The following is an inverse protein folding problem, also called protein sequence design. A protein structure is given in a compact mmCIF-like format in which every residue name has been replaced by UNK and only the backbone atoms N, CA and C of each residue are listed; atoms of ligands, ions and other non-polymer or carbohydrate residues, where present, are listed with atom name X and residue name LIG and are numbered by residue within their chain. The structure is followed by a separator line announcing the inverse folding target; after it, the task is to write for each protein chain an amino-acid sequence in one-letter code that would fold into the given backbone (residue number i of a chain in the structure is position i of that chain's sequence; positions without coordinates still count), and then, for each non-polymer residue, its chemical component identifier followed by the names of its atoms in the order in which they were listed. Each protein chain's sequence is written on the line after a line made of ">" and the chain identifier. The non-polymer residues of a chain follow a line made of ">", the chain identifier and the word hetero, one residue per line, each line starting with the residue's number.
data_IF_712377748266
#
_entry.id   IF_712377748266
#
_cell.length_a   1.000
_cell.length_b   1.000
_cell.length_c   1.000
_cell.angle_alpha   90.00
_cell.angle_beta   90.00
_cell.angle_gamma   90.00
#
_symmetry.space_group_name_H-M   'P 1'
#
loop_
_entity.id
_entity.type
_entity.pdbx_description
1 polymer ?
#
# COMPACT_ATOMS: atom_id res chain seq x y z
N UNK A 1 -41.76 -3.06 3.66
CA UNK A 1 -41.15 -2.77 2.98
C UNK A 1 -40.97 -1.26 3.67
N UNK A 2 -39.46 -0.88 3.63
CA UNK A 2 -38.33 0.05 4.53
C UNK A 2 -39.21 1.81 3.71
N UNK A 3 -39.44 2.35 4.49
CA UNK A 3 -39.70 3.68 3.72
C UNK A 3 -38.34 4.28 3.03
N UNK A 4 -36.92 4.09 3.25
CA UNK A 4 -36.39 4.08 2.96
C UNK A 4 -35.85 3.27 1.34
N UNK A 5 -35.80 1.74 1.38
CA UNK A 5 -36.39 0.76 0.07
C UNK A 5 -37.08 1.70 -0.90
N UNK A 6 -38.29 2.23 -0.62
CA UNK A 6 -39.33 3.00 -1.13
C UNK A 6 -38.63 4.41 -2.09
N UNK A 7 -37.82 4.71 -1.18
CA UNK A 7 -37.28 6.26 -1.50
C UNK A 7 -35.87 5.67 -2.43
N UNK A 8 -35.22 4.73 -2.68
CA UNK A 8 -33.92 4.17 -3.50
C UNK A 8 -35.19 3.89 -4.75
N UNK A 9 -35.75 2.93 -4.77
CA UNK A 9 -36.89 2.52 -5.50
C UNK A 9 -37.32 3.91 -6.66
N UNK A 10 -38.02 4.76 -6.44
CA UNK A 10 -38.44 5.81 -6.53
C UNK A 10 -37.30 6.91 -6.91
N UNK A 11 -36.32 7.29 -6.53
CA UNK A 11 -35.08 8.04 -6.68
C UNK A 11 -34.56 7.07 -8.00
N UNK A 12 -34.51 5.83 -8.10
CA UNK A 12 -34.26 4.97 -9.81
C UNK A 12 -34.74 5.13 -10.69
N UNK A 13 -36.31 5.05 -10.41
CA UNK A 13 -37.37 5.66 -11.28
C UNK A 13 -37.44 6.85 -12.10
N UNK A 14 -36.81 7.76 -11.35
CA UNK A 14 -36.58 9.26 -11.77
C UNK A 14 -35.52 9.93 -12.49
N UNK A 15 -34.59 8.70 -12.17
CA UNK A 15 -33.12 9.00 -12.57
C UNK A 15 -32.99 8.00 -14.09
N UNK A 16 -31.94 7.86 -14.65
CA UNK A 16 -31.32 6.72 -15.84
C UNK A 16 -31.04 5.58 -15.43
N UNK A 17 -32.14 4.60 -14.75
CA UNK A 17 -31.73 3.09 -14.81
C UNK A 17 -30.49 2.18 -15.43
N UNK A 18 -30.80 2.86 -16.51
CA UNK A 18 -29.81 1.67 -17.83
C UNK A 18 -28.29 2.27 -17.24
N UNK A 19 -27.99 3.45 -16.35
CA UNK A 19 -26.34 4.02 -16.33
C UNK A 19 -25.83 3.74 -14.90
N UNK A 20 -24.82 2.78 -14.94
CA UNK A 20 -24.05 2.21 -13.55
C UNK A 20 -23.31 3.39 -13.02
N UNK A 21 -23.21 4.36 -13.53
CA UNK A 21 -22.12 5.78 -12.41
C UNK A 21 -23.61 6.94 -11.83
N UNK A 22 -24.75 6.07 -12.23
CA UNK A 22 -26.21 7.27 -11.70
C UNK A 22 -26.49 6.33 -10.81
N UNK A 23 -26.95 4.51 -11.00
CA UNK A 23 -26.79 3.81 -9.79
C UNK A 23 -26.23 4.21 -8.90
N UNK A 24 -24.68 3.84 -8.89
CA UNK A 24 -23.57 4.21 -7.94
C UNK A 24 -23.33 5.03 -6.96
N UNK A 25 -24.04 7.04 -7.56
CA UNK A 25 -24.58 7.89 -7.25
C UNK A 25 -25.54 7.35 -5.87
N UNK A 26 -26.59 6.80 -6.68
CA UNK A 26 -27.78 7.14 -5.86
C UNK A 26 -27.83 5.78 -4.41
N UNK A 27 -26.79 4.77 -5.09
CA UNK A 27 -26.69 3.96 -3.64
C UNK A 27 -26.03 4.48 -2.66
N UNK A 28 -24.79 5.61 -2.84
CA UNK A 28 -23.87 6.14 -1.71
C UNK A 28 -24.57 7.27 -1.29
N UNK A 29 -25.78 7.68 -2.01
CA UNK A 29 -26.36 8.99 -0.61
C UNK A 29 -27.21 8.15 0.19
N UNK A 30 -27.83 6.71 -0.47
CA UNK A 30 -28.99 6.08 0.45
C UNK A 30 -28.22 5.64 1.96
N UNK A 31 -27.19 4.91 1.43
CA UNK A 31 -25.59 4.54 2.86
C UNK A 31 -25.44 6.37 3.21
N UNK A 32 -25.07 6.92 2.89
CA UNK A 32 -25.35 8.51 3.82
C UNK A 32 -26.62 8.83 4.41
N UNK A 33 -27.74 8.77 3.90
CA UNK A 33 -29.01 8.93 4.29
C UNK A 33 -29.33 8.06 5.54
N UNK A 34 -28.99 6.57 5.40
CA UNK A 34 -29.40 5.97 6.26
C UNK A 34 -28.09 6.31 7.85
N UNK A 35 -27.12 6.29 7.58
CA UNK A 35 -26.23 6.94 8.97
C UNK A 35 -26.59 8.14 9.09
N UNK A 36 -26.87 9.39 8.65
CA UNK A 36 -27.52 10.52 9.30
C UNK A 36 -29.09 10.42 9.96
N UNK A 37 -29.82 9.00 9.54
CA UNK A 37 -31.21 8.79 10.24
C UNK A 37 -30.79 7.94 11.22
N UNK A 38 -29.50 7.24 11.37
CA UNK A 38 -28.95 6.57 13.04
C UNK A 38 -28.46 7.26 13.51
N UNK A 39 -28.05 8.39 13.67
CA UNK A 39 -27.21 9.59 14.32
C UNK A 39 -28.71 10.42 15.06
N UNK A 40 -29.60 10.79 14.35
CA UNK A 40 -30.46 11.18 14.45
C UNK A 40 -31.67 10.63 15.37
N UNK A 41 -31.71 9.47 15.40
CA UNK A 41 -32.40 8.75 16.44
C UNK A 41 -31.30 8.21 17.60
N UNK A 42 -29.89 9.08 17.72
CA UNK A 42 -29.16 8.67 18.89
C UNK A 42 -29.03 6.78 19.20
N UNK A 43 -28.88 6.38 17.96
CA UNK A 43 -28.82 4.77 17.83
C UNK A 43 -27.45 4.56 17.71
N UNK A 44 -26.62 4.37 18.68
CA UNK A 44 -25.35 4.36 19.68
C UNK A 44 -25.00 2.56 19.13
N UNK A 45 -25.54 1.81 19.42
CA UNK A 45 -24.91 0.60 19.57
C UNK A 45 -24.53 -0.01 18.72
N UNK A 46 -23.35 -0.53 18.45
CA UNK A 46 -22.52 -0.95 16.93
C UNK A 46 -23.22 -2.06 16.58
N UNK A 47 -23.75 -3.25 17.28
CA UNK A 47 -24.86 -4.43 16.68
C UNK A 47 -26.14 -3.62 15.91
N UNK A 48 -26.87 -2.60 16.39
CA UNK A 48 -27.59 -2.49 15.71
C UNK A 48 -27.63 -1.87 14.67
N UNK A 49 -26.27 -0.61 14.11
CA UNK A 49 -25.86 0.15 13.21
C UNK A 49 -25.59 -1.06 12.47
N UNK A 50 -24.88 -2.09 12.66
CA UNK A 50 -24.29 -3.18 11.75
C UNK A 50 -25.16 -3.87 10.68
N UNK A 51 -26.39 -4.27 11.50
CA UNK A 51 -27.57 -5.03 11.21
C UNK A 51 -28.24 -3.69 10.07
N UNK A 52 -28.25 -2.99 10.73
CA UNK A 52 -29.12 -2.01 9.48
C UNK A 52 -28.48 -1.68 8.16
N UNK A 53 -26.97 -1.60 8.37
CA UNK A 53 -26.24 -1.98 6.99
C UNK A 53 -26.23 -2.98 5.97
N UNK A 54 -26.14 -3.81 6.75
CA UNK A 54 -26.56 -5.20 6.36
C UNK A 54 -27.35 -5.43 5.14
N UNK A 55 -28.65 -4.93 6.39
CA UNK A 55 -30.18 -5.14 5.89
C UNK A 55 -29.86 -3.96 4.39
N UNK A 56 -29.82 -2.82 4.36
CA UNK A 56 -29.45 -2.06 3.27
C UNK A 56 -28.73 -2.15 2.13
N UNK A 57 -27.61 -3.35 2.01
CA UNK A 57 -27.41 -3.85 1.47
C UNK A 57 -27.19 -4.98 1.15
N UNK A 58 -28.40 -5.98 1.35
CA UNK A 58 -28.98 -6.82 1.13
C UNK A 58 -30.28 -6.49 -0.02
N UNK A 59 -30.80 -5.09 0.81
CA UNK A 59 -31.93 -4.48 -0.60
C UNK A 59 -31.36 -4.06 -1.68
N UNK A 60 -30.10 -3.28 -1.65
CA UNK A 60 -29.32 -3.00 -2.46
C UNK A 60 -28.99 -4.14 -3.72
N UNK A 61 -28.24 -5.00 -3.47
CA UNK A 61 -28.24 -6.09 -4.13
C UNK A 61 -29.59 -6.88 -4.90
N UNK A 62 -30.43 -7.36 -4.20
CA UNK A 62 -31.99 -7.47 -4.99
C UNK A 62 -32.28 -6.42 -5.93
N UNK A 63 -32.19 -5.07 -5.44
CA UNK A 63 -32.84 -3.89 -6.44
C UNK A 63 -31.50 -4.08 -7.72
N UNK A 64 -30.16 -4.25 -7.75
CA UNK A 64 -29.16 -4.62 -8.48
C UNK A 64 -29.43 -6.18 -9.62
N UNK A 65 -30.11 -7.18 -8.82
CA UNK A 65 -29.84 -8.19 -9.36
C UNK A 65 -31.69 -8.49 -10.36
N UNK A 66 -32.28 -7.99 -9.88
CA UNK A 66 -33.52 -7.19 -10.52
C UNK A 66 -33.44 -6.06 -11.76
N UNK A 67 -32.68 -5.06 -11.98
CA UNK A 67 -32.01 -4.46 -13.21
C UNK A 67 -31.54 -5.29 -13.89
N UNK A 68 -30.10 -6.43 -13.50
CA UNK A 68 -29.42 -7.01 -14.18
C UNK A 68 -30.36 -7.99 -15.14
N UNK A 69 -31.52 -8.76 -14.40
CA UNK A 69 -32.45 -9.45 -14.83
C UNK A 69 -33.36 -9.41 -16.06
N UNK A 70 -34.02 -7.64 -16.36
CA UNK A 70 -34.67 -7.00 -17.37
C UNK A 70 -34.10 -7.28 -18.56
N UNK A 71 -32.69 -6.45 -18.47
CA UNK A 71 -32.52 -6.40 -20.24
C UNK A 71 -32.29 -8.02 -20.42
N UNK A 72 -32.20 -9.39 -19.97
CA UNK A 72 -32.70 -10.24 -20.57
C UNK A 72 -33.65 -11.27 -20.89
N UNK A 73 -34.50 -10.49 -20.16
CA UNK A 73 -36.14 -10.47 -20.39
C UNK A 73 -36.91 -9.61 -21.56
N UNK A 74 -36.00 -9.01 -22.22
CA UNK A 74 -36.83 -8.07 -23.25
C UNK A 74 -36.17 -8.44 -24.63
N UNK A 75 -35.85 -9.22 -24.47
CA UNK A 75 -34.99 -9.94 -26.02
C UNK A 75 -35.88 -10.93 -26.09
N UNK A 76 -36.73 -10.59 -27.84
CA UNK A 76 -37.93 -11.16 -28.07
C UNK A 76 -37.32 -12.31 -28.84
N UNK A 77 -37.86 -13.90 -27.93
CA UNK A 77 -37.83 -14.63 -28.90
C UNK A 77 -38.16 -14.67 -29.77
N UNK A 78 -37.29 -14.83 -31.30
CA UNK A 78 -38.04 -15.00 -32.74
C UNK A 78 -38.11 -16.50 -33.25
N UNK A 79 -39.79 -16.36 -33.33
CA UNK A 79 -40.18 -17.62 -33.27
C UNK A 79 -39.27 -18.48 -34.96
N UNK A 80 -39.55 -19.73 -34.34
CA UNK A 80 -38.67 -20.80 -35.39
C UNK A 80 -39.94 -20.55 -36.92
N UNK A 81 -38.83 -21.00 -37.86
CA UNK A 81 -39.16 -20.39 -39.11
C UNK A 81 -38.44 -21.70 -39.91
N UNK A 82 -38.39 -23.12 -40.17
CA UNK A 82 -38.86 -23.63 -41.63
C UNK A 82 -37.37 -23.91 -41.86
N UNK A 83 -37.09 -25.31 -41.37
CA UNK A 83 -36.43 -26.32 -42.24
C UNK A 83 -36.52 -26.30 -43.87
N UNK A 84 -36.03 -26.54 -45.14
CA UNK A 84 -36.40 -27.32 -45.42
C UNK A 84 -35.08 -28.46 -46.06
N UNK A 85 -35.25 -30.01 -46.16
CA UNK A 85 -34.44 -30.73 -46.57
C UNK A 85 -34.14 -31.03 -47.87
N UNK A 86 -33.15 -31.84 -48.42
CA UNK A 86 -32.94 -32.93 -49.59
C UNK A 86 -31.79 -32.44 -50.35
N UNK A 87 -30.86 -32.59 -50.50
CA UNK A 87 -30.29 -34.45 -50.58
C UNK A 87 -28.69 -34.62 -51.37
N UNK A 88 -28.14 -35.63 -51.18
CA UNK A 88 -26.63 -35.62 -51.28
C UNK A 88 -26.29 -36.02 -52.93
N UNK A 89 -25.03 -35.31 -53.21
CA UNK A 89 -24.22 -36.68 -54.20
C UNK A 89 -23.01 -35.90 -54.51
N UNK A 90 -22.17 -36.37 -54.57
CA UNK A 90 -20.72 -36.36 -55.21
C UNK A 90 -19.53 -35.25 -55.32
N UNK A 91 -18.40 -35.55 -55.33
CA UNK A 91 -17.84 -36.37 -55.72
C UNK A 91 -15.77 -35.89 -55.48
N UNK A 92 -15.08 -36.49 -55.09
CA UNK A 92 -13.55 -36.75 -54.74
C UNK A 92 -12.96 -36.72 -56.05
N UNK A 93 -11.70 -35.54 -56.03
CA UNK A 93 -10.64 -36.37 -56.07
C UNK A 93 -9.25 -35.39 -55.00
N UNK A 94 -8.93 -35.63 -54.28
CA UNK A 94 -7.46 -36.10 -54.66
C UNK A 94 -6.09 -35.50 -55.12
N UNK A 95 -5.50 -35.72 -53.85
CA UNK A 95 -3.99 -34.96 -54.52
C UNK A 95 -3.24 -33.90 -54.70
N UNK A 96 -2.75 -33.12 -53.67
CA UNK A 96 -1.75 -31.89 -54.38
C UNK A 96 -1.02 -31.02 -52.86
N UNK A 97 0.75 -31.84 -52.80
CA UNK A 97 1.50 -31.19 -51.74
C UNK A 97 1.16 -29.72 -51.62
N UNK A 98 1.88 -29.13 -50.17
CA UNK A 98 2.11 -27.83 -49.15
C UNK A 98 2.96 -27.07 -50.14
N UNK A 99 3.19 -26.08 -50.38
CA UNK A 99 3.94 -25.04 -50.83
C UNK A 99 4.24 -23.85 -49.62
N UNK A 100 5.40 -23.85 -48.71
CA UNK A 100 5.78 -22.70 -47.73
C UNK A 100 5.31 -21.94 -48.71
N UNK A 101 5.17 -20.88 -47.76
CA UNK A 101 5.18 -19.38 -47.91
C UNK A 101 6.12 -18.72 -46.86
N UNK A 102 6.96 -18.42 -47.34
CA UNK A 102 8.48 -17.91 -46.62
C UNK A 102 8.33 -16.45 -46.27
N UNK A 103 8.30 -15.84 -45.16
CA UNK A 103 8.37 -14.81 -44.77
C UNK A 103 9.42 -13.79 -44.71
N UNK A 104 9.54 -12.60 -45.43
CA UNK A 104 10.80 -12.31 -45.52
C UNK A 104 11.36 -11.36 -44.28
N UNK A 105 12.28 -11.79 -43.59
CA UNK A 105 13.43 -11.33 -41.97
C UNK A 105 13.99 -9.88 -43.32
N UNK A 106 13.93 -9.04 -42.92
CA UNK A 106 14.60 -7.66 -42.70
C UNK A 106 15.57 -7.83 -41.78
N UNK A 107 17.20 -7.93 -43.13
CA UNK A 107 18.52 -7.51 -42.48
C UNK A 107 18.81 -5.80 -42.42
N UNK A 108 19.08 -5.53 -41.50
CA UNK A 108 20.02 -4.05 -41.55
C UNK A 108 21.28 -4.43 -40.83
N UNK A 109 22.43 -5.06 -42.05
CA UNK A 109 23.79 -4.45 -41.69
C UNK A 109 24.33 -3.15 -41.94
N UNK A 110 24.68 -2.32 -41.66
CA UNK A 110 26.20 -2.46 -39.95
C UNK A 110 26.93 -1.03 -40.70
N UNK A 111 27.37 -0.60 -39.85
CA UNK A 111 28.66 0.04 -39.83
C UNK A 111 29.64 0.05 -38.62
N UNK A 112 30.91 -0.51 -38.71
CA UNK A 112 32.30 -0.73 -37.50
C UNK A 112 33.40 0.28 -37.58
N UNK A 113 33.52 -0.12 -36.28
CA UNK A 113 34.87 1.10 -36.33
C UNK A 113 35.87 0.35 -35.31
N UNK A 114 36.98 -0.57 -35.21
CA UNK A 114 37.78 -1.40 -34.96
C UNK A 114 38.80 -0.49 -34.64
N UNK A 115 39.88 -0.57 -33.57
CA UNK A 115 40.93 -0.37 -33.84
C UNK A 115 41.93 -0.23 -32.13
N UNK A 116 43.06 -1.00 -31.80
CA UNK A 116 43.20 -1.15 -30.50
C UNK A 116 44.47 -2.17 -31.14
N UNK A 117 45.78 -2.21 -30.47
CA UNK A 117 47.16 -1.25 -29.38
C UNK A 117 48.06 -1.19 -29.82
N UNK A 118 49.70 -1.08 -29.33
CA UNK A 118 49.99 -1.87 -28.17
C UNK A 118 51.23 -1.36 -26.98
N UNK A 119 50.67 -1.78 -25.51
CA UNK A 119 51.93 -2.43 -24.88
C UNK A 119 52.59 -0.92 -24.18
N UNK A 120 52.64 -1.36 -22.83
CA UNK A 120 54.06 -1.68 -21.77
C UNK A 120 53.50 -1.27 -20.31
N UNK A 121 53.54 -2.05 -19.17
CA UNK A 121 54.60 -2.31 -18.07
C UNK A 121 54.50 -1.44 -16.43
N UNK A 122 53.96 -1.88 -15.63
CA UNK A 122 54.22 -2.51 -14.31
C UNK A 122 55.20 -0.99 -13.12
N UNK A 123 55.05 -1.19 -12.17
CA UNK A 123 54.85 -0.18 -10.74
C UNK A 123 55.93 0.56 -10.02
N UNK A 124 55.25 0.46 -9.20
CA UNK A 124 56.40 1.18 -7.76
C UNK A 124 56.83 2.65 -7.31
N UNK A 125 56.75 3.01 -6.14
CA UNK A 125 55.93 4.11 -5.28
C UNK A 125 56.03 5.10 -4.49
N UNK A 126 55.86 5.50 -3.40
CA UNK A 126 56.11 6.20 -1.91
C UNK A 126 56.75 7.54 -1.62
N UNK A 127 55.81 8.14 -0.68
CA UNK A 127 56.16 9.58 -0.03
C UNK A 127 55.68 10.90 0.01
N UNK A 128 54.78 11.83 0.01
CA UNK A 128 55.07 12.94 1.29
C UNK A 128 55.74 14.04 1.04
N UNK A 129 55.20 14.90 1.51
CA UNK A 129 55.66 16.25 1.58
C UNK A 129 54.50 17.08 2.29
N UNK A 130 54.84 17.89 3.46
CA UNK A 130 54.07 18.50 4.55
C UNK A 130 54.18 20.32 4.29
N UNK A 131 53.28 21.06 3.81
CA UNK A 131 53.64 22.49 4.11
C UNK A 131 52.54 23.39 4.89
N UNK A 132 52.73 23.73 6.43
CA UNK A 132 51.58 24.28 7.24
C UNK A 132 51.84 26.04 6.94
N UNK A 133 51.01 26.91 6.45
CA UNK A 133 50.66 28.33 7.56
C UNK A 133 49.94 29.22 7.36
N UNK A 134 49.29 29.72 7.99
CA UNK A 134 48.75 31.29 8.27
C UNK A 134 47.08 30.91 8.44
N UNK A 135 46.58 30.91 9.48
CA UNK A 135 45.45 31.92 9.59
C UNK A 135 45.04 33.22 9.53
N UNK A 136 43.91 34.26 9.95
CA UNK A 136 43.21 33.99 11.55
C UNK A 136 42.18 34.19 11.96
N UNK A 137 42.20 34.19 13.25
CA UNK A 137 40.81 34.16 14.31
C UNK A 137 39.89 35.18 14.08
N UNK A 138 39.15 34.54 14.52
CA UNK A 138 37.72 35.04 14.95
C UNK A 138 36.80 34.42 16.50
N UNK A 139 37.08 35.34 17.40
CA UNK A 139 36.64 35.09 18.89
C UNK A 139 35.49 35.30 18.84
N UNK A 140 34.84 34.61 19.02
CA UNK A 140 32.95 34.90 20.01
C UNK A 140 32.30 33.95 20.96
N UNK A 141 32.48 34.38 22.18
CA UNK A 141 32.45 33.61 23.45
C UNK A 141 30.82 33.10 23.63
N UNK A 142 30.69 31.95 24.31
CA UNK A 142 30.08 31.68 25.56
C UNK A 142 28.71 32.43 25.92
N UNK A 143 27.35 31.85 25.25
CA UNK A 143 26.16 31.76 25.89
C UNK A 143 25.76 30.52 26.53
N UNK A 144 25.61 30.05 28.12
CA UNK A 144 24.53 29.29 28.69
C UNK A 144 23.14 29.58 28.40
N UNK A 145 22.00 28.90 28.55
CA UNK A 145 21.01 28.93 28.88
C UNK A 145 20.62 28.90 30.38
N UNK A 146 19.64 29.85 31.36
CA UNK A 146 19.28 29.20 32.40
C UNK A 146 18.04 29.76 32.14
N UNK A 147 17.32 28.31 32.64
CA UNK A 147 15.28 28.80 33.04
C UNK A 147 14.50 29.64 33.71
N UNK A 148 13.50 29.58 32.74
CA UNK A 148 12.40 30.64 33.46
C UNK A 148 11.04 29.96 33.41
N UNK A 149 10.36 29.20 34.17
CA UNK A 149 9.25 29.14 34.22
C UNK A 149 8.50 30.47 34.42
N UNK A 150 7.74 30.92 34.65
CA UNK A 150 5.90 29.96 35.07
C UNK A 150 5.12 31.41 34.35
N UNK A 151 3.84 30.78 33.57
CA UNK A 151 2.77 31.44 33.28
C UNK A 151 2.23 31.46 34.95
N UNK A 152 1.50 32.69 34.70
CA UNK A 152 -0.08 32.92 35.67
C UNK A 152 -1.11 33.91 35.14
N UNK A 153 -1.96 33.30 35.03
CA UNK A 153 -3.39 33.48 34.68
C UNK A 153 -4.06 35.08 35.75
N UNK A 154 -4.47 35.75 34.91
CA UNK A 154 -5.34 37.02 35.23
C UNK A 154 -6.62 36.80 35.56
N UNK A 155 -7.32 36.61 37.11
CA UNK A 155 -8.18 36.52 37.15
C UNK A 155 -9.07 37.16 38.17
N UNK A 156 -10.29 37.92 37.62
CA UNK A 156 -10.91 39.03 38.65
C UNK A 156 -11.53 38.26 39.57
N UNK A 157 -10.76 39.43 40.34
CA UNK A 157 -11.86 39.42 42.34
C UNK A 157 -12.08 40.59 42.86
N UNK A 158 -12.98 41.52 43.08
CA UNK A 158 -13.43 42.33 43.80
C UNK A 158 -12.84 42.75 44.93
N UNK A 159 -12.07 44.08 45.10
CA UNK A 159 -13.07 44.01 46.70
C UNK A 159 -12.94 46.02 46.68
N UNK A 160 -13.60 46.59 48.01
CA UNK A 160 -14.21 47.85 47.82
C UNK A 160 -13.34 48.68 48.67
N UNK A 161 -13.63 50.01 48.51
CA UNK A 161 -13.44 51.33 49.20
C UNK A 161 -12.70 51.43 50.38
N UNK A 162 -12.15 52.59 50.81
CA UNK A 162 -11.50 52.90 51.85
C UNK A 162 -10.39 54.29 51.28
N UNK A 163 -10.95 55.49 52.55
CA UNK A 163 -10.62 56.97 52.16
C UNK A 163 -9.68 57.11 52.04
N UNK A 164 -8.88 58.59 52.38
CA UNK A 164 -7.78 59.37 51.52
C UNK A 164 -6.83 60.13 51.91
N UNK A 165 -5.77 59.76 51.52
CA UNK A 165 -4.58 61.07 52.38
C UNK A 165 -3.93 61.32 50.84
N UNK A 166 -3.45 62.78 51.01
CA UNK A 166 -1.80 63.27 50.31
C UNK A 166 -1.79 63.30 49.14
N UNK A 167 -2.32 64.79 48.18
CA UNK A 167 -1.66 65.51 47.05
C UNK A 167 -0.75 65.58 47.05
N UNK A 168 0.16 65.21 46.12
CA UNK A 168 1.60 65.60 45.67
C UNK A 168 1.16 65.89 44.22
N UNK A 169 1.10 67.14 43.32
CA UNK A 169 1.46 67.58 42.09
C UNK A 169 2.53 67.08 41.79
N UNK A 170 2.64 65.56 40.92
CA UNK A 170 3.61 65.43 39.71
C UNK A 170 2.78 65.84 38.84
N UNK A 171 3.71 66.68 37.69
CA UNK A 171 3.73 67.65 36.65
C UNK A 171 4.02 66.65 35.82
N UNK A 172 3.55 65.80 35.11
CA UNK A 172 3.10 64.75 34.36
C UNK A 172 3.19 66.08 32.65
N UNK A 173 4.59 66.37 31.95
CA UNK A 173 4.09 66.74 30.75
C UNK A 173 4.33 65.58 29.97
N UNK A 174 2.81 65.46 29.23
CA UNK A 174 2.64 64.65 28.18
C UNK A 174 3.83 64.77 27.21
N UNK A 175 5.06 64.12 26.98
CA UNK A 175 6.32 64.74 25.76
C UNK A 175 5.45 63.61 24.97
N UNK A 176 4.69 63.68 23.96
CA UNK A 176 4.77 63.05 22.40
C UNK A 176 4.07 61.75 22.38
N UNK A 177 2.97 62.70 21.56
CA UNK A 177 1.97 61.33 21.25
C UNK A 177 2.63 60.68 20.33
N UNK A 178 2.76 59.44 20.04
CA UNK A 178 3.61 58.71 19.22
C UNK A 178 2.84 58.72 17.87
N UNK A 179 3.35 59.72 16.80
CA UNK A 179 2.86 59.58 15.53
C UNK A 179 2.59 58.08 14.99
N UNK A 180 1.23 57.89 14.44
CA UNK A 180 0.55 56.64 13.90
C UNK A 180 1.00 56.76 13.14
N UNK A 181 1.99 55.95 12.43
CA UNK A 181 2.83 56.23 11.44
C UNK A 181 1.43 55.42 10.39
N UNK A 182 0.93 55.81 9.39
CA UNK A 182 0.22 55.69 8.65
C UNK A 182 0.42 54.36 7.84
N UNK A 183 0.01 53.43 8.07
CA UNK A 183 0.04 51.85 7.22
C UNK A 183 0.18 52.14 5.52
N UNK A 184 1.60 51.80 5.22
CA UNK A 184 1.64 51.82 3.86
C UNK A 184 0.96 50.92 2.95
N UNK A 185 -0.24 50.88 3.05
CA UNK A 185 -1.32 49.48 2.46
C UNK A 185 -0.86 49.36 1.14
N UNK A 186 0.29 50.07 0.16
CA UNK A 186 0.94 49.29 -1.43
C UNK A 186 1.61 48.33 -0.34
N UNK A 187 2.78 47.83 0.59
CA UNK A 187 3.30 46.31 0.35
C UNK A 187 2.55 45.70 1.02
N UNK A 188 1.39 45.58 1.57
CA UNK A 188 -0.16 44.18 2.09
C UNK A 188 -0.63 43.86 0.93
N UNK A 189 -0.75 45.23 -0.54
CA UNK A 189 -1.42 44.70 -1.60
C UNK A 189 -0.46 44.21 -2.46
N UNK A 190 1.06 44.98 -2.00
CA UNK A 190 1.87 43.86 -2.98
C UNK A 190 2.07 42.16 -2.72
N UNK A 191 1.98 42.34 -1.29
CA UNK A 191 2.09 40.43 -1.05
C UNK A 191 1.26 39.54 -1.06
N UNK A 192 -0.40 40.34 -1.26
CA UNK A 192 -1.12 39.41 -1.81
C UNK A 192 -1.03 39.20 -3.25
N UNK A 193 -0.64 40.19 -4.04
CA UNK A 193 -1.05 40.46 -5.19
C UNK A 193 0.62 39.38 -5.82
N UNK A 194 1.65 39.14 -5.11
CA UNK A 194 2.43 38.35 -5.39
C UNK A 194 2.00 36.60 -5.17
N UNK A 195 1.52 36.86 -3.95
CA UNK A 195 0.72 35.46 -3.66
C UNK A 195 -0.10 34.86 -4.79
N UNK A 196 -1.21 35.64 -5.21
CA UNK A 196 -2.08 35.25 -6.16
C UNK A 196 -1.51 34.93 -7.44
N UNK A 197 -0.60 36.15 -7.77
CA UNK A 197 0.62 34.96 -8.63
C UNK A 197 1.44 33.75 -8.74
N UNK A 198 1.71 34.09 -7.67
CA UNK A 198 2.12 32.27 -7.43
C UNK A 198 1.56 31.08 -7.50
N UNK A 199 -0.03 30.93 -7.10
CA UNK A 199 -0.95 30.57 -6.98
C UNK A 199 -1.22 30.44 -8.50
N UNK A 200 -1.83 31.13 -9.40
CA UNK A 200 -1.93 31.32 -10.27
C UNK A 200 -0.51 30.19 -11.57
N UNK A 201 0.51 30.64 -11.39
CA UNK A 201 1.64 30.00 -11.84
C UNK A 201 1.38 28.50 -11.35
N UNK A 202 1.82 28.20 -9.89
CA UNK A 202 1.21 27.12 -9.39
C UNK A 202 0.33 25.87 -10.11
N UNK A 203 -0.79 26.77 -10.00
CA UNK A 203 -2.25 25.69 -10.91
C UNK A 203 -1.69 26.30 -12.09
N UNK A 204 -1.25 26.75 -12.69
CA UNK A 204 -1.00 26.24 -14.41
C UNK A 204 -0.19 25.30 -14.78
N UNK A 205 0.81 25.38 -13.80
CA UNK A 205 1.84 24.43 -14.17
C UNK A 205 1.74 22.92 -13.62
N UNK A 206 0.34 22.98 -12.50
CA UNK A 206 0.22 22.06 -12.42
C UNK A 206 -0.78 20.93 -12.99
N UNK A 207 -1.64 22.18 -13.90
CA UNK A 207 -2.74 21.66 -15.08
C UNK A 207 -1.86 21.09 -16.53
N UNK A 208 -0.62 22.03 -16.82
CA UNK A 208 0.18 21.12 -17.74
C UNK A 208 1.02 19.68 -17.24
N UNK A 209 1.10 19.69 -16.17
CA UNK A 209 1.78 18.15 -15.59
C UNK A 209 1.24 17.23 -15.41
N UNK A 210 -0.36 17.52 -14.80
CA UNK A 210 -1.30 16.61 -14.54
C UNK A 210 -1.98 16.01 -15.04
N UNK A 211 -1.89 15.87 -16.71
CA UNK A 211 -2.33 15.64 -17.99
C UNK A 211 -3.68 15.32 -17.74
N UNK A 212 -4.49 16.39 -17.08
CA UNK A 212 -6.03 16.40 -17.12
C UNK A 212 -6.82 16.66 -18.20
N UNK A 213 -6.06 16.70 -19.29
CA UNK A 213 -7.02 16.80 -21.25
C UNK A 213 -6.74 15.41 -21.51
N UNK A 214 -5.57 14.65 -21.00
CA UNK A 214 -5.71 13.21 -21.16
C UNK A 214 -6.85 12.42 -21.06
N UNK A 215 -7.50 11.88 -22.31
CA UNK A 215 -8.64 11.14 -22.41
C UNK A 215 -8.30 9.28 -21.55
N UNK A 216 -9.50 8.85 -21.16
CA UNK A 216 -9.36 7.74 -20.40
C UNK A 216 -8.53 6.57 -21.25
N UNK A 217 -8.36 6.61 -22.42
CA UNK A 217 -8.10 5.67 -23.50
C UNK A 217 -6.54 6.00 -23.63
N UNK A 218 -5.92 7.13 -23.47
CA UNK A 218 -4.45 7.65 -23.35
C UNK A 218 -3.77 7.33 -21.79
N UNK A 219 -4.84 7.37 -20.68
CA UNK A 219 -4.39 7.22 -19.35
C UNK A 219 -3.88 5.43 -19.31
N UNK A 220 -4.96 4.73 -20.12
CA UNK A 220 -4.95 3.28 -20.05
C UNK A 220 -3.74 2.78 -20.90
N UNK A 221 -2.45 2.89 -20.84
CA UNK A 221 -0.84 2.56 -21.48
C UNK A 221 -0.40 1.62 -20.43
N UNK A 222 -0.36 0.40 -20.74
CA UNK A 222 0.24 -0.81 -20.50
C UNK A 222 -0.71 -1.41 -18.92
N UNK A 223 -1.83 -2.44 -19.50
CA UNK A 223 -1.96 -3.90 -19.85
C UNK A 223 -3.16 -4.03 -20.57
N UNK A 224 -3.46 -4.73 -21.40
CA UNK A 224 -4.88 -5.38 -22.05
C UNK A 224 -5.53 -5.82 -20.58
N UNK A 225 -6.41 -4.94 -20.13
CA UNK A 225 -7.32 -5.67 -18.92
C UNK A 225 -8.73 -5.83 -19.77
N UNK A 226 -9.12 -6.74 -19.84
CA UNK A 226 -10.52 -7.53 -20.62
C UNK A 226 -11.31 -7.29 -19.49
N UNK A 227 -12.75 -6.92 -19.74
CA UNK A 227 -13.26 -6.82 -18.79
C UNK A 227 -13.34 -7.82 -17.67
N UNK A 228 -13.92 -7.60 -16.28
CA UNK A 228 -13.65 -8.39 -15.43
C UNK A 228 -15.16 -9.61 -15.38
N UNK A 229 -15.02 -10.53 -16.00
CA UNK A 229 -16.04 -11.24 -16.09
C UNK A 229 -15.81 -12.53 -14.84
N UNK A 230 -17.27 -12.65 -14.50
CA UNK A 230 -17.62 -13.44 -13.10
C UNK A 230 -18.39 -14.74 -13.80
N UNK A 231 -17.76 -15.64 -14.01
CA UNK A 231 -18.09 -16.60 -14.49
C UNK A 231 -18.87 -17.29 -13.38
N UNK A 232 -20.23 -18.28 -13.60
CA UNK A 232 -21.18 -18.33 -12.17
C UNK A 232 -20.69 -19.39 -12.19
N UNK A 233 -19.55 -20.47 -12.56
CA UNK A 233 -18.53 -21.56 -11.84
C UNK A 233 -17.29 -21.06 -10.65
N UNK A 234 -17.52 -19.89 -10.54
CA UNK A 234 -16.68 -19.15 -9.73
C UNK A 234 -17.39 -19.10 -8.42
N UNK A 235 -18.09 -19.48 -7.95
CA UNK A 235 -19.19 -19.30 -6.82
C UNK A 235 -20.26 -20.31 -7.00
N UNK A 236 -19.14 -21.25 -6.05
CA UNK A 236 -20.05 -22.40 -5.13
C UNK A 236 -20.26 -21.75 -3.92
N UNK A 237 -21.55 -21.25 -3.96
CA UNK A 237 -22.42 -21.33 -2.46
C UNK A 237 -22.89 -22.18 -2.00
N UNK A 238 -22.54 -23.03 -0.95
CA UNK A 238 -23.84 -24.33 -0.48
C UNK A 238 -25.27 -23.54 0.37
N UNK A 239 -25.62 -23.03 -0.18
CA UNK A 239 -27.18 -22.88 0.47
C UNK A 239 -27.67 -23.93 0.17
N UNK A 240 -27.51 -24.66 1.58
CA UNK A 240 -28.45 -25.98 2.43
C UNK A 240 -29.39 -25.00 3.51
N UNK A 241 -30.26 -23.84 3.96
CA UNK A 241 -30.91 -23.59 4.90
C UNK A 241 -32.33 -25.21 4.73
N UNK A 242 -31.83 -26.10 5.24
CA UNK A 242 -33.03 -26.73 5.60
C UNK A 242 -32.71 -27.99 7.16
N UNK A 243 -33.55 -27.92 8.58
CA UNK A 243 -33.87 -28.38 9.12
C UNK A 243 -33.05 -29.38 10.46
N UNK A 244 -33.14 -29.70 11.67
CA UNK A 244 -32.89 -30.24 12.47
C UNK A 244 -32.79 -31.63 12.52
N UNK A 245 -31.47 -33.00 12.30
CA UNK A 245 -31.17 -33.85 13.18
C UNK A 245 -30.26 -33.91 13.96
N UNK A 246 -30.48 -34.29 14.74
CA UNK A 246 -29.21 -34.79 15.91
C UNK A 246 -28.64 -36.06 15.67
N UNK A 247 -27.17 -36.56 16.17
CA UNK A 247 -26.43 -37.62 16.31
C UNK A 247 -25.79 -37.98 14.54
N UNK A 248 -24.26 -37.67 15.05
CA UNK A 248 -23.25 -39.00 14.39
C UNK A 248 -22.50 -38.79 12.95
N UNK A 249 -21.52 -38.88 13.14
CA UNK A 249 -20.25 -39.03 12.04
C UNK A 249 -20.54 -38.60 10.70
N UNK A 250 -19.38 -37.50 10.87
CA UNK A 250 -18.82 -37.37 9.39
C UNK A 250 -17.64 -37.25 9.07
N UNK A 251 -17.14 -38.76 8.50
CA UNK A 251 -16.44 -39.22 7.50
C UNK A 251 -16.67 -38.52 6.14
N UNK A 252 -16.34 -37.53 6.16
CA UNK A 252 -16.60 -36.88 4.45
C UNK A 252 -15.71 -36.00 3.88
N UNK A 253 -14.97 -35.89 2.89
CA UNK A 253 -13.79 -35.30 2.20
C UNK A 253 -13.79 -33.77 2.48
N UNK A 254 -13.30 -33.00 3.01
CA UNK A 254 -12.96 -31.98 3.89
C UNK A 254 -12.25 -31.13 2.79
N UNK A 255 -13.13 -30.22 1.62
CA UNK A 255 -12.71 -29.45 0.65
C UNK A 255 -11.54 -28.49 1.49
N UNK A 256 -10.44 -28.39 1.11
CA UNK A 256 -9.22 -27.47 1.75
C UNK A 256 -8.98 -26.04 1.05
N UNK A 257 -10.40 -25.40 0.25
CA UNK A 257 -10.32 -24.35 -0.41
C UNK A 257 -10.88 -23.52 0.22
N UNK A 258 -11.43 -23.41 1.50
CA UNK A 258 -12.62 -21.82 1.92
C UNK A 258 -11.75 -21.91 3.44
N UNK A 259 -10.51 -21.95 3.75
CA UNK A 259 -10.08 -21.30 5.03
C UNK A 259 -10.66 -19.65 4.49
N UNK A 260 -11.38 -19.32 5.97
CA UNK A 260 -11.98 -17.84 6.19
C UNK A 260 -10.31 -17.19 5.86
N UNK A 261 -10.26 -15.88 5.07
CA UNK A 261 -9.67 -15.05 5.03
C UNK A 261 -9.68 -13.97 5.85
N UNK A 262 -8.83 -14.24 7.29
CA UNK A 262 -8.95 -13.15 8.24
C UNK A 262 -7.73 -12.03 7.71
N UNK A 263 -8.28 -11.09 7.24
CA UNK A 263 -6.97 -9.71 6.72
C UNK A 263 -5.59 -9.49 7.32
N UNK A 264 -6.37 -9.85 8.69
CA UNK A 264 -4.74 -9.75 10.10
C UNK A 264 -4.37 -11.09 10.65
N UNK A 265 -4.70 -12.32 9.89
CA UNK A 265 -4.40 -13.51 10.49
C UNK A 265 -4.37 -15.23 9.52
N UNK A 266 -4.96 -14.96 8.99
CA UNK A 266 -5.00 -16.11 8.10
C UNK A 266 -4.46 -16.21 6.48
N UNK A 267 -3.12 -16.76 6.29
CA UNK A 267 -3.04 -17.42 5.11
C UNK A 267 -2.99 -19.19 4.84
N UNK A 268 -3.24 -19.63 3.88
CA UNK A 268 -3.89 -20.84 3.92
C UNK A 268 -2.68 -21.98 4.47
N UNK A 269 -3.16 -23.00 4.63
CA UNK A 269 -2.07 -24.20 4.98
C UNK A 269 -1.05 -24.41 4.87
N UNK A 270 -1.01 -24.24 3.29
CA UNK A 270 -0.43 -24.14 2.06
C UNK A 270 1.26 -23.87 2.26
N UNK A 271 1.34 -22.39 3.56
CA UNK A 271 2.65 -21.44 4.21
C UNK A 271 2.75 -21.93 4.95
N UNK A 272 4.14 -22.26 4.48
CA UNK A 272 5.04 -22.89 5.61
C UNK A 272 5.97 -21.72 6.27
N UNK A 273 5.42 -22.02 7.50
CA UNK A 273 6.14 -21.20 8.42
C UNK A 273 7.97 -21.00 9.11
N UNK A 274 8.19 -20.16 8.95
CA UNK A 274 10.08 -20.27 8.89
C UNK A 274 10.59 -19.08 10.08
N UNK A 275 10.00 -17.98 10.48
CA UNK A 275 9.53 -17.38 11.74
C UNK A 275 8.29 -16.98 12.42
N UNK A 276 8.76 -17.84 14.03
CA UNK A 276 7.63 -17.09 14.37
C UNK A 276 7.64 -16.05 15.57
N UNK A 277 6.50 -15.40 15.79
CA UNK A 277 6.94 -13.98 16.31
C UNK A 277 7.20 -13.75 18.01
N UNK A 278 7.98 -15.42 18.52
CA UNK A 278 8.17 -15.32 19.44
C UNK A 278 9.19 -16.29 19.91
N UNK A 279 9.80 -15.99 18.24
CA UNK A 279 11.28 -16.73 17.93
C UNK A 279 12.76 -15.89 17.50
N UNK A 280 13.10 -14.83 18.53
CA UNK A 280 14.30 -14.71 18.35
C UNK A 280 15.60 -14.68 18.18
N UNK A 281 15.27 -16.05 19.29
CA UNK A 281 16.57 -16.40 18.95
C UNK A 281 17.21 -17.61 18.18
N UNK A 282 16.35 -17.55 17.16
CA UNK A 282 16.49 -18.10 15.81
C UNK A 282 16.91 -17.04 14.73
N UNK A 283 16.94 -16.01 15.02
CA UNK A 283 17.69 -14.60 14.63
C UNK A 283 18.79 -14.41 14.36
N UNK A 284 20.03 -14.90 13.80
CA UNK A 284 21.12 -14.33 14.14
C UNK A 284 21.70 -12.98 14.30
N UNK A 285 22.12 -12.08 14.45
CA UNK A 285 22.35 -10.76 14.37
C UNK A 285 24.09 -10.71 14.27
N UNK A 286 24.49 -9.79 13.29
CA UNK A 286 25.90 -9.35 13.35
C UNK A 286 25.99 -8.58 14.17
N UNK A 287 27.23 -7.90 13.88
CA UNK A 287 27.80 -7.08 14.77
C UNK A 287 27.39 -5.35 15.83
N UNK A 288 26.59 -5.23 14.52
CA UNK A 288 25.57 -3.97 14.53
C UNK A 288 24.34 -4.26 14.14
N UNK A 289 24.13 -5.31 14.75
CA UNK A 289 22.23 -5.71 14.47
C UNK A 289 21.53 -6.41 15.89
N UNK A 290 20.79 -5.80 16.42
CA UNK A 290 19.95 -6.55 17.52
C UNK A 290 18.86 -6.89 16.65
N UNK A 291 18.29 -8.50 17.74
CA UNK A 291 16.84 -9.31 17.68
C UNK A 291 17.19 -9.74 18.89
N UNK A 292 15.37 -9.07 19.35
CA UNK A 292 15.00 -9.05 20.33
C UNK A 292 13.28 -9.47 20.28
N UNK A 293 13.06 -10.82 21.35
CA UNK A 293 11.58 -10.66 21.12
C UNK A 293 10.84 -9.55 22.31
N UNK A 294 9.42 -8.76 21.27
CA UNK A 294 8.74 -7.97 21.88
C UNK A 294 7.18 -8.28 22.08
N UNK A 295 6.51 -7.94 22.72
CA UNK A 295 5.22 -7.77 23.00
C UNK A 295 4.52 -6.54 22.89
N UNK A 296 4.28 -5.87 21.84
CA UNK A 296 3.34 -4.53 21.17
C UNK A 296 1.92 -4.98 21.19
N UNK A 297 1.10 -3.87 20.97
CA UNK A 297 -0.19 -3.61 21.02
C UNK A 297 -0.85 -4.85 19.80
N UNK A 298 0.04 -4.85 18.93
CA UNK A 298 -0.84 -5.82 17.57
C UNK A 298 -0.13 -7.41 18.23
N UNK A 299 0.06 -7.74 19.20
CA UNK A 299 0.76 -9.12 19.83
C UNK A 299 2.46 -9.16 19.72
N UNK A 300 3.12 -10.28 20.21
CA UNK A 300 4.13 -10.72 20.09
C UNK A 300 4.71 -10.39 18.84
N UNK A 301 6.03 -10.13 18.79
CA UNK A 301 7.19 -9.75 17.36
C UNK A 301 8.40 -9.99 17.91
N UNK A 302 9.31 -10.37 16.77
CA UNK A 302 10.82 -10.06 16.78
C UNK A 302 11.22 -8.98 16.30
N UNK A 303 11.89 -8.15 17.21
CA UNK A 303 12.19 -6.72 16.76
C UNK A 303 13.72 -7.19 15.93
N UNK A 304 13.97 -5.98 15.07
CA UNK A 304 14.91 -6.20 13.93
C UNK A 304 15.52 -5.41 14.57
N UNK A 305 16.63 -4.04 14.85
CA UNK A 305 17.06 -3.01 14.65
C UNK A 305 18.58 -3.13 14.27
N UNK A 306 18.51 -2.60 13.08
CA UNK A 306 20.42 -2.58 12.39
C UNK A 306 20.64 -1.44 12.83
N UNK A 307 21.85 -1.16 12.99
CA UNK A 307 22.94 0.42 13.32
C UNK A 307 24.06 0.82 12.15
N UNK A 308 23.87 0.02 11.17
CA UNK A 308 24.61 0.08 9.99
C UNK A 308 24.14 -0.58 8.68
N UNK A 309 24.18 0.20 7.79
CA UNK A 309 23.52 0.09 5.89
C UNK A 309 24.41 -1.30 5.85
N UNK A 310 25.20 -1.63 6.42
CA UNK A 310 26.32 -2.62 5.63
C UNK A 310 26.26 -4.06 6.07
N UNK A 311 26.80 -5.24 5.94
CA UNK A 311 26.90 -6.22 6.35
C UNK A 311 26.80 -6.42 7.82
N UNK A 312 27.20 -5.93 8.95
CA UNK A 312 27.61 -5.55 9.95
C UNK A 312 26.23 -4.98 10.46
N UNK A 313 25.32 -4.70 9.66
CA UNK A 313 24.03 -4.37 10.58
C UNK A 313 22.55 -5.52 9.69
N UNK A 314 23.11 -6.81 9.53
CA UNK A 314 22.13 -7.55 9.20
C UNK A 314 22.05 -8.42 10.39
N UNK A 315 20.31 -8.55 9.99
CA UNK A 315 20.19 -9.76 11.01
C UNK A 315 19.51 -10.93 10.05
N UNK A 316 20.08 -11.89 10.22
CA UNK A 316 20.14 -13.69 9.43
C UNK A 316 18.99 -14.17 10.11
N UNK A 317 18.11 -14.49 9.47
CA UNK A 317 16.95 -15.74 9.81
C UNK A 317 17.48 -17.04 8.85
N UNK A 318 17.38 -18.43 9.49
CA UNK A 318 17.85 -19.17 9.04
C UNK A 318 16.43 -20.23 8.02
N UNK A 319 16.72 -20.40 6.84
CA UNK A 319 15.60 -21.49 6.35
C UNK A 319 15.92 -22.78 6.25
N UNK A 320 15.31 -23.64 7.20
CA UNK A 320 15.38 -24.90 6.62
C UNK A 320 15.31 -25.70 5.63
N UNK A 321 16.13 -26.56 5.43
CA UNK A 321 16.43 -27.53 4.00
C UNK A 321 14.91 -27.94 4.00
N UNK A 322 14.09 -28.30 4.58
CA UNK A 322 12.78 -29.00 4.38
C UNK A 322 12.34 -27.60 3.25
N UNK A 323 12.08 -27.01 3.73
CA UNK A 323 11.57 -25.22 2.89
C UNK A 323 12.23 -25.45 1.68
N UNK A 324 13.71 -25.41 1.81
CA UNK A 324 14.27 -25.36 0.43
C UNK A 324 14.79 -26.08 -0.67
N UNK A 325 13.90 -27.46 -0.26
CA UNK A 325 13.76 -28.55 -0.94
C UNK A 325 12.77 -28.37 -1.64
N UNK A 326 11.31 -27.94 -1.12
CA UNK A 326 10.41 -27.45 -1.86
C UNK A 326 9.98 -26.79 -2.60
N UNK A 327 11.18 -25.21 -2.57
CA UNK A 327 10.98 -24.42 -3.31
C UNK A 327 12.07 -24.69 -4.90
N UNK A 328 12.90 -25.83 -4.68
CA UNK A 328 13.42 -26.18 -5.62
C UNK A 328 12.74 -26.07 -6.86
N UNK A 329 13.73 -25.44 -8.13
CA UNK A 329 12.65 -26.01 -9.13
C UNK A 329 11.66 -25.05 -9.06
N UNK A 330 11.10 -24.53 -8.45
CA UNK A 330 9.55 -23.88 -8.54
C UNK A 330 9.47 -22.28 -8.20
N UNK A 331 8.73 -21.59 -8.75
CA UNK A 331 8.47 -20.22 -8.32
C UNK A 331 7.78 -20.20 -7.01
N UNK A 332 8.22 -20.14 -6.11
CA UNK A 332 8.22 -19.37 -4.65
C UNK A 332 7.52 -18.32 -4.17
N UNK A 333 6.34 -18.33 -3.11
CA UNK A 333 6.49 -16.52 -3.06
C UNK A 333 6.81 -16.69 -1.09
N UNK A 334 7.45 -15.49 -0.88
CA UNK A 334 8.28 -15.64 0.28
C UNK A 334 7.51 -13.91 1.23
N UNK A 335 6.36 -14.64 2.21
CA UNK A 335 5.88 -12.82 2.56
C UNK A 335 6.69 -12.93 4.00
N UNK A 336 6.63 -11.56 4.50
CA UNK A 336 7.41 -10.86 6.02
C UNK A 336 6.71 -10.04 6.21
N UNK A 337 5.71 -10.71 7.34
CA UNK A 337 4.55 -9.75 8.46
C UNK A 337 5.35 -8.71 9.14
N UNK A 338 5.43 -7.05 8.42
CA UNK A 338 6.48 -6.26 9.34
C UNK A 338 6.04 -5.08 9.50
N UNK A 339 5.79 -4.49 11.03
CA UNK A 339 5.52 -3.34 11.26
C UNK A 339 7.13 -2.69 11.62
N UNK A 340 6.53 -1.01 11.40
CA UNK A 340 7.76 -0.08 12.01
C UNK A 340 7.90 0.37 13.10
N UNK A 341 8.97 0.46 14.14
CA UNK A 341 9.08 0.63 15.05
C UNK A 341 8.84 2.19 15.86
N UNK A 342 9.04 3.21 14.70
CA UNK A 342 8.78 4.63 14.60
C UNK A 342 7.43 5.13 13.50
N UNK A 343 7.05 6.15 14.05
CA UNK A 343 5.97 6.93 13.20
C UNK A 343 6.51 7.35 11.43
N UNK A 344 7.53 7.33 11.31
CA UNK A 344 7.86 7.35 10.22
C UNK A 344 8.23 6.34 9.54
N UNK A 345 8.29 6.26 8.16
CA UNK A 345 8.21 4.76 7.39
C UNK A 345 9.95 3.89 7.57
N UNK A 346 10.16 2.82 7.61
CA UNK A 346 11.37 2.19 7.47
C UNK A 346 11.75 2.00 6.25
N UNK A 347 13.19 2.13 5.30
CA UNK A 347 12.88 1.48 4.29
C UNK A 347 14.00 -0.12 4.95
N UNK A 348 13.69 -1.03 4.35
CA UNK A 348 14.47 -2.29 4.89
C UNK A 348 14.63 -2.99 3.30
N UNK A 349 16.20 -3.91 3.30
CA UNK A 349 16.39 -4.61 2.21
C UNK A 349 16.15 -5.88 2.91
N UNK A 350 15.49 -7.15 2.14
CA UNK A 350 15.59 -8.04 2.12
C UNK A 350 16.78 -9.26 1.17
N UNK A 351 17.62 -9.94 1.75
CA UNK A 351 18.46 -10.88 0.91
C UNK A 351 17.98 -12.42 0.88
N UNK A 352 18.53 -13.13 0.13
CA UNK A 352 18.33 -14.28 0.19
C UNK A 352 19.97 -15.03 -0.37
N UNK A 353 20.47 -15.79 0.89
CA UNK A 353 21.68 -16.68 0.46
C UNK A 353 21.20 -18.25 0.44
N UNK A 354 20.71 -18.78 -0.19
CA UNK A 354 19.98 -20.48 -0.30
C UNK A 354 21.12 -21.49 -0.74
N UNK A 355 22.44 -20.91 -0.51
CA UNK A 355 23.40 -21.78 -0.95
C UNK A 355 23.46 -22.41 -2.34
N UNK A 356 23.23 -23.69 -2.39
CA UNK A 356 23.33 -23.90 -4.30
C UNK A 356 22.44 -23.39 -4.73
N UNK A 357 20.66 -23.56 -4.06
CA UNK A 357 19.66 -23.01 -4.97
C UNK A 357 19.83 -21.96 -5.01
N UNK A 358 21.03 -20.66 -4.31
CA UNK A 358 21.18 -19.65 -4.85
C UNK A 358 20.74 -18.59 -4.33
N UNK A 359 20.59 -17.32 -5.25
CA UNK A 359 20.40 -15.80 -4.50
C UNK A 359 19.30 -15.09 -5.03
N UNK A 360 18.11 -14.31 -4.59
CA UNK A 360 17.29 -13.66 -4.48
C UNK A 360 17.20 -12.44 -5.24
N UNK A 361 18.53 -11.82 -4.98
CA UNK A 361 18.92 -10.33 -4.72
C UNK A 361 18.76 -9.42 -3.75
N UNK A 362 18.37 -8.16 -3.97
CA UNK A 362 18.14 -7.20 -2.75
C UNK A 362 16.94 -6.95 -2.89
N UNK A 363 15.85 -7.06 -2.59
CA UNK A 363 14.45 -6.82 -2.38
C UNK A 363 14.32 -5.57 -0.96
N UNK A 364 14.24 -5.07 -1.46
CA UNK A 364 13.35 -2.93 -1.01
C UNK A 364 12.04 -3.15 -0.91
N UNK A 365 12.05 -2.97 0.82
CA UNK A 365 10.67 -2.37 1.16
C UNK A 365 10.83 -1.42 2.02
N UNK A 366 9.23 -0.67 2.03
CA UNK A 366 9.18 0.58 2.97
C UNK A 366 7.67 0.02 3.95
N UNK A 367 8.23 -0.12 5.23
CA UNK A 367 7.38 -0.21 6.24
C UNK A 367 6.73 0.35 7.09
N UNK A 368 5.50 0.34 7.10
CA UNK A 368 4.68 1.54 7.74
C UNK A 368 4.31 0.81 8.83
N UNK A 369 3.74 2.04 9.90
CA UNK A 369 3.50 2.20 11.43
C UNK A 369 1.94 0.67 11.32
N UNK A 370 1.54 0.40 10.26
CA UNK A 370 0.29 -0.42 10.31
C UNK A 370 1.23 -1.70 9.59
N UNK A 371 0.38 -2.68 10.51
CA UNK A 371 1.34 -3.77 10.40
C UNK A 371 0.75 -4.82 8.69
N UNK A 372 1.70 -4.80 7.84
CA UNK A 372 1.67 -4.95 6.49
C UNK A 372 2.61 -6.03 5.83
N UNK A 373 2.30 -6.73 4.66
CA UNK A 373 3.11 -7.96 4.72
C UNK A 373 3.52 -7.59 3.05
N UNK A 374 5.16 -7.64 3.32
CA UNK A 374 6.01 -7.22 2.34
C UNK A 374 5.98 -8.74 1.50
N UNK A 375 5.77 -8.61 0.25
CA UNK A 375 5.56 -10.41 -0.36
C UNK A 375 6.23 -10.06 -1.65
N UNK A 376 7.41 -10.98 -2.19
CA UNK A 376 7.87 -11.17 -3.32
C UNK A 376 8.36 -12.60 -4.15
N UNK A 377 8.29 -12.89 -5.30
CA UNK A 377 8.44 -14.11 -5.83
C UNK A 377 9.74 -14.38 -5.65
N UNK A 378 10.59 -15.61 -6.12
CA UNK A 378 11.06 -16.34 -6.17
C UNK A 378 11.69 -17.04 -6.82
N UNK A 379 12.40 -17.50 -7.74
CA UNK A 379 11.99 -18.01 -9.24
C UNK A 379 13.49 -18.75 -9.14
N UNK A 380 14.24 -20.01 -8.84
CA UNK A 380 15.44 -20.79 -9.25
C UNK A 380 15.51 -21.43 -10.23
N UNK A 381 16.04 -21.36 -11.36
CA UNK A 381 16.49 -22.22 -12.49
C UNK A 381 17.30 -23.96 -12.08
N UNK A 382 17.48 -24.06 -11.02
CA UNK A 382 18.56 -24.96 -10.19
C UNK A 382 17.12 -25.70 -9.35
N UNK A 383 16.92 -27.30 -10.10
CA UNK A 383 16.04 -27.99 -9.73
C UNK A 383 16.74 -28.95 -8.51
N UNK A 384 18.11 -28.78 -8.43
CA UNK A 384 18.85 -29.76 -7.26
C UNK A 384 18.59 -28.89 -6.09
N UNK A 385 17.94 -29.32 -4.83
CA UNK A 385 17.77 -29.11 -3.68
C UNK A 385 19.13 -28.87 -2.72
N UNK A 386 18.99 -28.11 -2.04
CA UNK A 386 19.97 -27.89 -1.00
C UNK A 386 19.87 -28.58 -0.49
N UNK A 387 21.26 -29.20 0.41
CA UNK A 387 21.48 -30.24 2.06
C UNK A 387 21.86 -29.28 3.04
N UNK A 388 22.26 -28.32 2.84
CA UNK A 388 22.38 -27.61 3.59
C UNK A 388 21.12 -26.06 4.28
N UNK A 389 20.59 -25.83 5.54
CA UNK A 389 20.38 -24.50 5.46
C UNK A 389 20.65 -23.49 4.98
N UNK A 390 19.13 -22.49 4.59
CA UNK A 390 19.57 -21.30 4.19
C UNK A 390 19.35 -20.04 4.75
N UNK A 391 19.53 -18.59 4.34
CA UNK A 391 19.62 -17.20 5.10
C UNK A 391 18.37 -16.56 4.69
N UNK A 392 18.11 -15.73 4.79
CA UNK A 392 17.42 -15.00 4.81
C UNK A 392 17.69 -13.84 5.83
N UNK A 393 18.24 -12.88 4.86
CA UNK A 393 19.10 -11.56 5.24
C UNK A 393 18.66 -10.58 5.32
N UNK A 394 17.96 -9.47 6.29
CA UNK A 394 17.48 -8.31 6.48
C UNK A 394 18.46 -7.15 7.25
N UNK A 395 18.11 -6.18 6.40
CA UNK A 395 18.76 -5.31 6.89
C UNK A 395 17.68 -3.83 7.22
N UNK A 396 17.64 -3.15 8.61
CA UNK A 396 16.64 -2.59 8.47
C UNK A 396 17.16 -0.47 8.39
N UNK A 397 18.11 -0.61 8.39
CA UNK A 397 18.96 0.50 8.15
C UNK A 397 19.31 1.36 7.25
N UNK A 398 18.71 1.50 6.42
CA UNK A 398 18.97 0.87 4.35
C UNK A 398 19.13 3.02 4.82
N UNK A 399 18.51 3.42 5.10
CA UNK A 399 18.39 5.31 5.09
C UNK A 399 19.55 5.60 6.38
N UNK A 400 20.75 4.94 7.31
CA UNK A 400 21.05 5.42 8.07
C UNK A 400 20.79 5.83 9.45
N UNK A 401 19.38 5.72 10.06
CA UNK A 401 18.67 6.80 11.28
C UNK A 401 18.41 5.66 12.20
N UNK A 402 18.74 4.28 11.90
CA UNK A 402 19.02 3.00 13.01
C UNK A 402 17.83 2.61 13.39
N UNK A 403 16.40 2.86 12.62
CA UNK A 403 15.49 2.21 12.99
C UNK A 403 14.80 0.90 12.51
N UNK A 404 14.42 0.35 14.02
CA UNK A 404 14.07 -0.76 13.99
C UNK A 404 12.70 -1.36 13.14
N UNK A 405 12.35 -2.22 12.73
CA UNK A 405 11.12 -2.76 12.51
C UNK A 405 10.30 -4.18 13.35
N UNK A 406 8.85 -4.25 13.80
CA UNK A 406 8.93 -5.55 14.45
C UNK A 406 8.51 -6.74 13.09
N UNK A 407 8.95 -7.58 13.35
CA UNK A 407 8.75 -9.21 12.45
C UNK A 407 7.58 -9.45 13.11
N UNK A 408 6.19 -10.08 12.77
CA UNK A 408 5.57 -10.85 13.22
C UNK A 408 5.24 -12.25 12.42
N UNK A 409 6.06 -12.25 11.44
CA UNK A 409 6.23 -13.14 10.64
C UNK A 409 7.10 -14.07 9.88
N UNK A 410 7.83 -14.88 9.37
CA UNK A 410 7.89 -15.00 8.15
C UNK A 410 7.56 -16.32 7.60
N UNK A 411 7.08 -16.59 6.03
CA UNK A 411 6.45 -17.44 5.51
C UNK A 411 6.94 -17.62 4.27
N UNK A 412 6.67 -19.02 3.72
CA UNK A 412 7.14 -19.34 2.08
C UNK A 412 6.24 -19.89 1.79
N UNK A 413 5.19 -19.59 0.63
CA UNK A 413 5.01 -20.36 -0.11
C UNK A 413 5.56 -21.32 -1.48
N UNK A 414 5.92 -22.19 -1.28
CA UNK A 414 6.11 -23.41 -2.35
C UNK A 414 5.63 -22.95 -3.53
N UNK A 415 5.73 -22.92 -4.73
CA UNK A 415 5.14 -23.37 -6.23
C UNK A 415 4.41 -24.60 -6.13
N UNK A 416 3.29 -24.80 -6.92
CA UNK A 416 2.76 -26.42 -6.94
C UNK A 416 3.36 -26.77 -8.31
#
# INVERSE_FOLDING_TARGET
>A
MSGLETAIRSALDRSDRANPEIRARIYQSARQALEAGLRKQDITDVNVISSQRQRLEATIREIEAEQRARPAQEIPTSPDLGAPHVSPAATRPEAGRPVLRTEPVMSVRGETRETAPPVARDPVPVESESVEAAGPQSDFGDMRAGPADHLGIDSEVRATAGAPTAARPMNFKPERAAVRRKPRKFFSRLLVFCILLAFLGVGGWWIKTSGVFMSAAQRDTSVRNPPAHVDSQDFSGNNSEDDNAEYDDNSGPVNPGLATIDPQNSFSAEWIEVLKPTEASKVGSSAQAKAENVSENEGAAVRITSLSSGSDGNATVEVPTSVLQQMAGKPSTIALTLQSTSDAPTQITVECDFGSLGRCGRHRFTVSRQKTDALFQVHYDRAMAPTSSGRLIINSDVDGKARGINVYAIRVLPGQ
#
